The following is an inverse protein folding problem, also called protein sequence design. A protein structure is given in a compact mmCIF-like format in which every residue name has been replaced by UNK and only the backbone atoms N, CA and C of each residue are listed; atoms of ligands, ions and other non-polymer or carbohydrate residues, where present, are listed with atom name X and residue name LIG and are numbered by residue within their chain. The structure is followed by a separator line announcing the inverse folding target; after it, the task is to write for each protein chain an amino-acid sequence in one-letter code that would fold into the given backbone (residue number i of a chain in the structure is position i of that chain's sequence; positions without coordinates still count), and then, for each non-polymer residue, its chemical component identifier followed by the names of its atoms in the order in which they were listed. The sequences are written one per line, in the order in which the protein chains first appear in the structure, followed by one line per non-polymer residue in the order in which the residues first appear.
data_IF_810695855412
#
_entry.id   IF_810695855412
#
_cell.length_a   1.000
_cell.length_b   1.000
_cell.length_c   1.000
_cell.angle_alpha   90.00
_cell.angle_beta   90.00
_cell.angle_gamma   90.00
#
_symmetry.space_group_name_H-M   'P 1'
#
loop_
_entity.id
_entity.type
_entity.pdbx_description
1 polymer ?
#
# COMPACT_ATOMS: atom_id res chain seq x y z
N UNK A 1 -4.16 -20.24 20.90
CA UNK A 1 -3.76 -20.34 19.67
C UNK A 1 -2.98 -21.34 18.61
N UNK A 2 -3.46 -21.54 17.26
CA UNK A 2 -2.79 -22.54 16.49
C UNK A 2 -2.00 -21.64 16.16
N UNK A 3 -0.84 -22.48 16.23
CA UNK A 3 0.66 -21.89 15.64
C UNK A 3 0.63 -22.45 13.99
N UNK A 4 1.01 -21.14 13.88
CA UNK A 4 1.17 -21.15 11.58
C UNK A 4 2.38 -21.64 11.59
N UNK A 5 2.46 -22.67 11.41
CA UNK A 5 3.90 -23.50 10.84
C UNK A 5 4.50 -22.72 9.20
N UNK A 6 5.40 -21.40 9.60
CA UNK A 6 6.10 -21.05 8.71
C UNK A 6 6.60 -21.81 7.55
N UNK A 7 7.05 -23.00 7.13
CA UNK A 7 8.10 -24.07 7.02
C UNK A 7 6.97 -24.69 5.93
N UNK A 8 5.48 -24.19 6.08
CA UNK A 8 4.74 -25.38 5.41
C UNK A 8 3.60 -24.28 4.41
N UNK A 9 4.10 -23.07 4.54
CA UNK A 9 3.39 -22.03 3.63
C UNK A 9 4.13 -22.09 2.30
N UNK A 10 3.40 -22.55 0.86
CA UNK A 10 3.74 -22.26 0.10
C UNK A 10 4.11 -20.94 -0.26
N UNK A 11 5.97 -20.93 -1.23
CA UNK A 11 6.27 -19.77 -1.37
C UNK A 11 6.78 -20.31 -3.04
N UNK A 12 5.94 -19.14 -3.72
CA UNK A 12 6.18 -19.25 -5.09
C UNK A 12 7.59 -18.43 -5.17
N UNK A 13 8.29 -18.69 -6.41
CA UNK A 13 9.99 -18.40 -6.56
C UNK A 13 9.41 -16.92 -7.31
N UNK A 14 10.38 -15.63 -6.45
CA UNK A 14 10.24 -14.35 -6.86
C UNK A 14 10.18 -14.31 -8.37
N UNK A 15 10.72 -15.10 -9.70
CA UNK A 15 10.76 -14.94 -10.83
C UNK A 15 9.08 -14.78 -11.30
N UNK A 16 7.96 -15.45 -10.41
CA UNK A 16 6.87 -15.84 -10.92
C UNK A 16 5.83 -14.28 -11.20
N UNK A 17 6.82 -13.15 -10.76
CA UNK A 17 6.04 -11.58 -10.94
C UNK A 17 6.06 -11.36 -12.49
N UNK A 18 7.32 -12.04 -13.14
CA UNK A 18 7.43 -11.82 -14.53
C UNK A 18 6.08 -11.56 -14.97
N UNK A 19 5.29 -12.86 -14.80
CA UNK A 19 3.81 -13.10 -15.37
C UNK A 19 3.17 -12.15 -15.00
N UNK A 20 2.66 -11.03 -14.35
CA UNK A 20 2.19 -10.51 -13.71
C UNK A 20 2.03 -9.18 -15.11
N UNK A 21 2.72 -8.98 -15.63
CA UNK A 21 2.66 -7.72 -16.76
C UNK A 21 2.50 -6.43 -15.78
N UNK A 22 2.00 -5.36 -16.22
CA UNK A 22 1.39 -4.47 -15.51
C UNK A 22 0.66 -4.83 -14.59
N UNK A 23 0.53 -4.18 -13.64
CA UNK A 23 0.13 -4.68 -11.93
C UNK A 23 -1.01 -3.53 -11.25
N UNK A 24 -2.23 -3.73 -11.34
CA UNK A 24 -2.79 -2.39 -10.26
C UNK A 24 -2.91 -3.10 -8.82
N UNK A 25 -2.63 -2.58 -7.99
CA UNK A 25 -3.03 -2.63 -7.05
C UNK A 25 -4.26 -1.74 -6.11
N UNK A 26 -4.84 -2.54 -5.57
CA UNK A 26 -6.23 -1.44 -4.92
C UNK A 26 -6.26 -1.66 -3.33
N UNK A 27 -5.83 -0.83 -2.66
CA UNK A 27 -5.82 -0.98 -1.28
C UNK A 27 -6.76 0.22 -0.84
N UNK A 28 -7.75 0.08 0.59
CA UNK A 28 -8.49 1.07 0.96
C UNK A 28 -7.74 2.04 1.66
N UNK A 29 -6.95 2.35 2.04
CA UNK A 29 -6.39 3.36 2.74
C UNK A 29 -5.08 3.68 2.42
N UNK A 30 -3.96 4.60 2.69
CA UNK A 30 -2.45 4.48 2.61
C UNK A 30 -2.21 3.88 3.32
N UNK A 31 -0.58 2.82 3.31
CA UNK A 31 -0.05 2.08 3.89
C UNK A 31 -0.92 0.78 3.69
N UNK A 32 -1.83 0.63 3.46
CA UNK A 32 -2.07 -1.23 3.45
C UNK A 32 -1.49 -1.44 2.32
N UNK A 33 -1.42 -1.17 1.46
CA UNK A 33 -0.61 -1.66 -0.08
C UNK A 33 0.73 -2.18 0.57
N UNK A 34 1.82 -0.88 1.45
CA UNK A 34 2.99 -1.26 1.64
C UNK A 34 2.58 -2.27 2.48
N UNK A 35 2.11 -2.13 3.38
CA UNK A 35 1.92 -3.86 4.74
C UNK A 35 1.02 -5.01 4.06
N UNK A 36 0.63 -4.63 2.98
CA UNK A 36 0.04 -5.72 2.60
C UNK A 36 0.33 -6.56 1.37
N UNK A 37 1.28 -5.49 0.55
CA UNK A 37 1.89 -5.93 -1.00
C UNK A 37 3.40 -5.42 -0.77
N UNK A 38 3.97 -4.73 0.28
CA UNK A 38 5.75 -4.18 -0.15
C UNK A 38 6.48 -5.47 -0.92
N UNK A 39 6.26 -6.77 -0.26
CA UNK A 39 6.90 -7.37 -0.99
C UNK A 39 7.08 -7.59 -2.06
N UNK A 40 5.71 -7.57 -2.87
CA UNK A 40 5.57 -7.69 -4.17
C UNK A 40 5.66 -6.76 -5.33
N UNK A 41 5.69 -5.53 -3.95
CA UNK A 41 5.76 -4.35 -5.16
C UNK A 41 7.45 -3.99 -5.45
N UNK A 42 7.99 -4.50 -4.43
CA UNK A 42 9.59 -4.80 -4.82
C UNK A 42 10.10 -5.71 -5.71
N UNK A 43 9.52 -6.98 -5.43
CA UNK A 43 9.61 -8.08 -6.72
C UNK A 43 9.53 -7.44 -8.22
N UNK A 44 8.39 -6.95 -8.21
CA UNK A 44 7.38 -6.60 -9.46
C UNK A 44 8.47 -5.38 -9.91
N UNK A 45 8.85 -4.31 -9.29
CA UNK A 45 9.78 -3.45 -9.61
C UNK A 45 11.69 -4.04 -9.67
N UNK A 46 12.10 -4.80 -9.24
CA UNK A 46 13.40 -5.84 -9.06
C UNK A 46 13.33 -5.86 -10.93
N UNK A 47 12.21 -6.39 -11.28
CA UNK A 47 12.20 -7.34 -12.79
C UNK A 47 11.03 -6.47 -13.72
N UNK A 48 11.35 -4.92 -13.50
CA UNK A 48 10.99 -3.82 -14.47
C UNK A 48 9.55 -3.95 -14.90
N UNK A 49 9.00 -4.30 -13.94
CA UNK A 49 7.22 -4.71 -13.87
C UNK A 49 6.25 -3.26 -13.70
N UNK A 50 5.72 -2.80 -14.65
CA UNK A 50 4.99 -1.67 -14.75
C UNK A 50 3.76 -1.78 -13.22
N UNK A 51 3.82 -1.25 -12.03
CA UNK A 51 3.33 -1.08 -11.13
C UNK A 51 2.45 -0.27 -10.20
N UNK A 52 0.88 0.14 -10.43
CA UNK A 52 -0.14 1.34 -10.47
C UNK A 52 -0.59 0.78 -8.97
N UNK A 53 -0.79 1.87 -8.02
CA UNK A 53 -1.63 1.74 -7.17
C UNK A 53 -2.81 2.25 -6.84
N UNK A 54 -3.81 2.29 -6.39
CA UNK A 54 -5.27 2.42 -6.21
C UNK A 54 -5.31 2.87 -4.85
N UNK A 55 -5.45 3.22 -4.41
CA UNK A 55 -6.04 4.36 -3.04
C UNK A 55 -7.44 4.35 -2.72
N UNK A 56 -8.49 3.74 -2.34
CA UNK A 56 -10.22 3.85 -2.48
C UNK A 56 -10.72 5.11 -1.35
N UNK A 57 -9.61 5.56 -0.24
CA UNK A 57 -9.59 6.45 1.06
C UNK A 57 -8.40 7.29 1.36
N UNK A 58 -8.88 8.31 1.66
CA UNK A 58 -7.73 9.41 2.72
C UNK A 58 -7.64 8.95 3.77
N UNK A 59 -8.46 7.64 4.31
CA UNK A 59 -8.22 7.33 5.80
C UNK A 59 -8.78 8.16 7.03
N UNK A 60 -9.32 9.32 6.52
CA UNK A 60 -10.00 10.35 7.40
C UNK A 60 -10.76 9.95 8.75
N UNK A 61 -11.29 8.70 8.66
CA UNK A 61 -12.40 8.23 9.36
C UNK A 61 -11.66 6.95 10.20
N UNK A 62 -10.14 6.74 10.63
CA UNK A 62 -9.80 5.52 10.71
C UNK A 62 -9.32 5.36 12.24
N UNK A 63 -9.51 6.90 12.83
CA UNK A 63 -9.40 7.49 14.43
C UNK A 63 -10.11 8.43 14.82
N UNK A 64 -11.97 7.87 14.68
CA UNK A 64 -12.97 8.87 15.24
C UNK A 64 -13.04 9.28 16.35
N UNK A 65 -12.14 9.03 17.47
CA UNK A 65 -12.18 9.52 18.82
C UNK A 65 -10.35 9.81 19.33
N UNK A 66 -9.91 10.00 18.44
CA UNK A 66 -8.33 9.99 19.08
C UNK A 66 -8.21 11.79 19.87
N UNK A 67 -8.01 12.36 20.44
CA UNK A 67 -7.73 13.30 21.19
C UNK A 67 -6.61 13.56 21.05
N UNK A 68 -5.22 12.73 20.58
CA UNK A 68 -4.69 13.49 20.01
C UNK A 68 -4.13 13.87 18.81
N UNK A 69 -5.25 13.09 17.89
CA UNK A 69 -5.48 13.01 16.49
C UNK A 69 -6.70 13.55 16.14
N UNK A 70 -7.37 14.93 17.03
CA UNK A 70 -8.40 14.91 15.97
C UNK A 70 -8.44 15.34 14.27
N UNK A 71 -9.81 15.05 13.64
CA UNK A 71 -9.75 15.06 12.41
C UNK A 71 -9.27 16.06 11.26
N UNK A 72 -9.25 17.40 12.17
CA UNK A 72 -8.31 18.65 11.29
C UNK A 72 -7.49 18.36 11.17
N UNK A 73 -6.59 17.64 11.90
CA UNK A 73 -5.07 17.92 12.45
C UNK A 73 -4.37 16.83 11.66
N UNK A 74 -5.51 15.38 11.40
CA UNK A 74 -4.45 14.65 10.35
C UNK A 74 -3.96 15.25 9.11
N UNK A 75 -4.73 16.23 8.60
CA UNK A 75 -4.33 16.54 7.54
C UNK A 75 -3.30 16.63 7.11
N UNK A 76 -2.59 17.27 8.39
CA UNK A 76 -1.44 17.97 8.33
C UNK A 76 -0.18 17.73 9.07
N UNK A 77 -0.25 16.41 10.09
CA UNK A 77 0.62 15.74 10.85
C UNK A 77 1.09 14.88 10.23
N UNK A 78 -0.03 13.79 9.49
CA UNK A 78 -0.11 12.71 8.73
C UNK A 78 -0.56 12.74 7.55
N UNK A 79 -0.08 13.87 6.99
CA UNK A 79 -0.93 13.96 5.71
C UNK A 79 -1.00 13.00 4.52
N UNK A 80 -1.91 12.28 4.16
CA UNK A 80 -1.91 10.80 3.37
C UNK A 80 -1.01 11.16 2.27
N UNK A 81 -1.03 12.14 1.93
CA UNK A 81 0.08 12.79 0.65
C UNK A 81 1.56 12.31 0.99
N UNK A 82 2.11 12.49 2.41
CA UNK A 82 3.37 12.55 2.66
C UNK A 82 3.66 11.07 2.63
N UNK A 83 3.14 10.31 4.00
CA UNK A 83 3.69 9.27 3.68
C UNK A 83 3.40 8.13 2.89
N UNK A 84 2.25 8.68 2.03
CA UNK A 84 2.33 7.72 0.84
C UNK A 84 3.14 8.09 -0.17
N UNK A 85 3.54 9.20 -0.22
CA UNK A 85 4.97 9.95 -1.58
C UNK A 85 5.91 8.97 -1.27
N UNK A 86 6.85 8.76 0.30
CA UNK A 86 7.33 8.48 0.65
C UNK A 86 7.76 6.54 0.73
N UNK A 87 6.43 6.17 1.05
CA UNK A 87 6.12 4.75 0.90
C UNK A 87 6.30 4.50 -1.44
N UNK A 88 5.88 5.37 -1.90
CA UNK A 88 6.22 5.17 -3.55
C UNK A 88 7.83 5.54 -3.95
N UNK A 89 8.47 6.33 -2.99
CA UNK A 89 9.93 6.78 -3.11
C UNK A 89 10.49 5.55 -2.76
N UNK A 90 10.03 4.69 -1.57
CA UNK A 90 11.10 3.80 -1.28
C UNK A 90 10.83 2.79 -2.07
N UNK A 91 9.30 2.38 -2.97
CA UNK A 91 8.85 1.45 -3.82
C UNK A 91 9.40 1.71 -4.94
N UNK A 92 10.18 2.97 -5.47
CA UNK A 92 10.52 3.43 -6.76
C UNK A 92 9.76 3.43 -7.72
N UNK A 93 8.14 3.63 -7.29
CA UNK A 93 7.02 4.19 -8.04
C UNK A 93 7.17 5.33 -8.68
N UNK A 94 7.14 5.24 -9.51
CA UNK A 94 6.65 6.90 -10.61
C UNK A 94 5.49 7.32 -10.88
N UNK A 95 4.12 6.63 -10.57
CA UNK A 95 2.98 6.99 -10.85
C UNK A 95 1.78 6.13 -9.87
N UNK A 96 1.05 7.09 -9.50
CA UNK A 96 -0.16 6.68 -8.93
C UNK A 96 -1.00 7.27 -9.32
N UNK A 97 -2.37 6.20 -9.17
CA UNK A 97 -3.86 6.95 -9.77
C UNK A 97 -5.05 7.34 -8.26
N UNK A 98 -5.16 8.34 -7.95
CA UNK A 98 -5.96 7.94 -6.82
C UNK A 98 -7.77 8.51 -7.84
N UNK A 99 -8.55 7.92 -6.64
CA UNK A 99 -9.97 8.17 -7.13
C UNK A 99 -10.65 8.29 -6.11
N UNK A 100 -11.14 9.46 -5.80
CA UNK A 100 -12.30 9.89 -4.96
C UNK A 100 -13.64 9.97 -5.01
N UNK A 101 -14.31 8.57 -4.33
CA UNK A 101 -16.47 9.05 -4.31
C UNK A 101 -15.92 8.67 -3.07
N UNK A 102 -16.05 10.23 -2.58
CA UNK A 102 -17.19 10.12 -0.84
C UNK A 102 -18.42 9.07 -0.93
N UNK A 103 -18.01 8.22 -0.42
CA UNK A 103 -19.48 7.29 0.68
C UNK A 103 -19.51 7.99 1.80
#
# INVERSE_FOLDING_TARGET
MNQINLDKIPVAPEQCVKGFGTTLIVAPHADDESLGCGGMISLLRKYDQDVYILLLSDGTMSHPGSKEYPAENLQLLFSFTYNFHFALEILALSSCLYVFEML
#
